data_IF_755002407092
#
_entry.id   IF_755002407092
#
_cell.length_a   1.000
_cell.length_b   1.000
_cell.length_c   1.000
_cell.angle_alpha   90.00
_cell.angle_beta   90.00
_cell.angle_gamma   90.00
#
_symmetry.space_group_name_H-M   'P 1'
#
loop_
_entity.id
_entity.type
_entity.pdbx_description
1 polymer ?
#
# COMPACT_ATOMS: atom_id res chain seq x y z
N UNK A 1 -7.30 8.21 -12.10
CA UNK A 1 -6.24 7.04 -12.38
C UNK A 1 -4.60 7.52 -11.73
N UNK A 2 -4.82 9.33 -12.07
CA UNK A 2 -3.10 9.64 -11.84
C UNK A 2 -3.05 9.73 -10.45
N UNK A 3 -3.94 9.95 -9.40
CA UNK A 3 -3.61 9.45 -8.20
C UNK A 3 -2.82 7.64 -7.54
N UNK A 4 -3.54 6.89 -8.80
CA UNK A 4 -3.07 5.54 -8.11
C UNK A 4 -2.02 5.28 -9.20
N UNK A 5 -1.52 5.96 -9.94
CA UNK A 5 0.21 5.84 -10.56
C UNK A 5 0.73 6.36 -9.71
N UNK A 6 0.82 8.20 -9.49
CA UNK A 6 1.38 8.84 -8.29
C UNK A 6 1.82 8.08 -7.13
N UNK A 7 0.81 7.63 -6.20
CA UNK A 7 1.09 6.49 -5.34
C UNK A 7 1.87 5.28 -5.17
N UNK A 8 2.05 4.31 -6.52
CA UNK A 8 2.67 3.66 -6.94
C UNK A 8 4.16 3.82 -7.10
N UNK A 9 3.99 4.83 -7.54
CA UNK A 9 5.41 5.39 -8.50
C UNK A 9 6.08 6.28 -7.29
N UNK A 10 5.53 6.31 -6.37
CA UNK A 10 6.21 6.80 -4.91
C UNK A 10 6.50 5.76 -3.83
N UNK A 11 5.75 4.50 -4.12
CA UNK A 11 6.05 3.44 -3.31
C UNK A 11 7.16 2.67 -3.96
N UNK A 12 7.53 2.78 -5.22
CA UNK A 12 8.48 2.58 -5.67
C UNK A 12 9.79 3.35 -5.84
N UNK A 13 9.83 4.72 -5.48
CA UNK A 13 10.72 5.40 -5.33
C UNK A 13 11.04 5.21 -4.06
N UNK A 14 10.21 4.90 -2.74
CA UNK A 14 10.84 4.97 -1.53
C UNK A 14 11.49 3.68 -1.14
N UNK A 15 11.14 2.44 -2.10
CA UNK A 15 11.96 1.11 -1.68
C UNK A 15 13.04 1.10 -2.17
N UNK A 16 13.26 2.12 -3.59
CA UNK A 16 13.87 2.07 -4.52
C UNK A 16 15.32 2.29 -3.30
N UNK A 17 14.93 3.63 -3.21
CA UNK A 17 15.64 4.45 -2.18
C UNK A 17 16.18 3.68 -0.68
N UNK A 18 15.30 2.71 -0.20
CA UNK A 18 15.13 2.33 0.73
C UNK A 18 16.43 0.87 0.95
N UNK A 19 16.65 0.74 0.05
CA UNK A 19 17.01 -0.83 -0.91
C UNK A 19 18.67 0.05 -1.34
N UNK A 20 19.04 0.76 -2.14
CA UNK A 20 20.35 1.31 -2.65
C UNK A 20 21.07 2.04 -1.66
N UNK A 21 22.40 1.45 -1.38
CA UNK A 21 23.16 2.14 -0.56
C UNK A 21 23.29 3.17 -1.16
N UNK A 22 23.90 3.04 -2.29
CA UNK A 22 24.60 4.14 -3.44
C UNK A 22 23.80 5.43 -3.58
N UNK A 23 22.61 5.14 -3.60
CA UNK A 23 21.41 5.78 -3.66
C UNK A 23 21.07 6.84 -2.66
N UNK A 24 21.16 6.23 -1.51
CA UNK A 24 21.33 6.73 -0.38
C UNK A 24 22.18 7.82 -0.38
N UNK A 25 23.11 7.66 -0.53
CA UNK A 25 24.80 8.19 -0.20
C UNK A 25 24.53 9.51 -0.83
N UNK A 26 24.14 9.21 -2.56
CA UNK A 26 24.18 9.96 -3.72
C UNK A 26 23.12 10.83 -3.15
N UNK A 27 22.22 10.78 -2.12
CA UNK A 27 20.86 11.78 -1.84
C UNK A 27 21.51 12.39 -0.33
N UNK A 28 22.14 11.97 0.12
CA UNK A 28 22.65 12.74 1.50
C UNK A 28 21.70 11.90 2.74
N UNK A 29 21.15 10.44 2.48
CA UNK A 29 20.18 10.09 3.12
C UNK A 29 20.74 8.65 4.15
N UNK A 30 21.66 8.31 3.99
CA UNK A 30 22.48 6.87 4.50
C UNK A 30 21.73 6.25 5.10
N UNK A 31 21.05 6.84 6.02
CA UNK A 31 20.64 5.83 7.44
C UNK A 31 18.89 5.89 6.75
N UNK A 32 18.52 6.30 5.59
CA UNK A 32 17.14 6.25 4.84
C UNK A 32 16.33 4.88 5.04
N UNK A 33 15.17 4.51 5.81
CA UNK A 33 14.24 3.64 5.55
C UNK A 33 12.70 4.03 5.36
N UNK A 34 12.33 3.63 4.36
CA UNK A 34 10.79 4.21 3.98
C UNK A 34 10.26 3.02 3.38
N UNK A 35 10.81 2.06 4.44
CA UNK A 35 9.73 0.83 4.03
C UNK A 35 8.59 0.73 4.94
N UNK A 36 7.89 1.12 5.75
CA UNK A 36 6.60 1.63 6.33
C UNK A 36 5.82 2.62 5.10
N UNK A 37 6.08 3.68 4.33
CA UNK A 37 5.69 4.16 3.72
C UNK A 37 5.22 3.57 2.31
N UNK A 38 6.41 2.40 2.04
CA UNK A 38 6.20 1.68 0.84
C UNK A 38 4.26 0.90 0.75
N UNK A 39 4.51 0.38 2.26
CA UNK A 39 3.22 -0.35 2.35
C UNK A 39 2.46 0.36 2.59
N UNK A 40 2.03 1.57 2.69
CA UNK A 40 1.09 2.53 2.73
C UNK A 40 0.63 3.34 1.47
N UNK A 41 1.84 3.48 0.49
CA UNK A 41 1.46 4.06 -0.47
C UNK A 41 1.75 2.74 -1.29
N UNK A 42 1.83 2.16 -1.45
CA UNK A 42 1.41 0.81 -2.22
C UNK A 42 -0.31 0.20 -2.21
N UNK A 43 -0.84 0.39 -0.59
CA UNK A 43 -2.55 0.32 -0.36
C UNK A 43 -3.53 1.77 -1.13
N UNK A 44 -2.68 3.16 -0.91
CA UNK A 44 -2.97 4.12 -1.40
C UNK A 44 -3.00 3.87 -2.87
N UNK A 45 -2.49 3.28 -3.35
CA UNK A 45 -2.44 2.78 -5.06
C UNK A 45 -3.77 1.93 -5.26
N UNK A 46 -3.79 0.85 -4.78
CA UNK A 46 -4.57 0.00 -4.99
C UNK A 46 -6.23 0.76 -4.76
N UNK A 47 -6.29 1.76 -3.63
CA UNK A 47 -7.50 2.24 -3.05
C UNK A 47 -7.53 3.75 -4.38
N UNK A 48 -7.03 3.96 -5.08
CA UNK A 48 -7.03 5.15 -6.13
C UNK A 48 -7.45 4.52 -6.96
N UNK A 49 -7.31 3.06 -7.32
CA UNK A 49 -7.77 2.50 -8.85
C UNK A 49 -9.03 1.80 -8.71
N UNK A 50 -9.40 1.69 -7.48
CA UNK A 50 -10.73 1.05 -7.12
C UNK A 50 -11.88 2.38 -7.35
N UNK A 51 -11.15 3.80 -6.43
CA UNK A 51 -12.27 4.82 -6.53
C UNK A 51 -12.58 5.24 -8.42
N UNK A 52 -11.50 4.72 -9.21
CA UNK A 52 -11.65 4.89 -10.28
C UNK A 52 -12.40 3.96 -11.22
N UNK A 53 -12.18 2.61 -10.89
CA UNK A 53 -13.17 1.93 -11.47
C UNK A 53 -14.56 2.32 -11.20
N UNK A 54 -15.03 2.44 -9.93
CA UNK A 54 -16.25 2.86 -9.50
C UNK A 54 -16.66 4.23 -9.93
N UNK A 55 -16.14 5.28 -10.45
CA UNK A 55 -16.36 6.29 -10.89
C UNK A 55 -16.88 6.47 -12.60
N UNK A 56 -15.83 5.02 -13.09
CA UNK A 56 -16.49 4.49 -14.59
C UNK A 56 -17.47 3.79 -14.76
N UNK A 57 -17.67 3.45 -13.52
CA UNK A 57 -18.99 2.83 -13.61
C UNK A 57 -20.35 4.15 -13.54
N UNK A 58 -20.26 4.79 -12.78
CA UNK A 58 -20.89 6.14 -12.60
C UNK A 58 -21.35 5.97 -11.27
N UNK A 59 -21.04 5.39 -10.17
CA UNK A 59 -20.63 5.17 -8.97
C UNK A 59 -19.71 5.86 -8.45
N UNK A 60 -20.58 7.27 -7.93
CA UNK A 60 -20.24 8.69 -6.98
C UNK A 60 -19.90 8.25 -5.25
N UNK A 61 -18.94 7.65 -4.65
CA UNK A 61 -18.86 7.87 -3.35
C UNK A 61 -18.61 9.71 -2.75
N UNK A 62 -19.34 9.58 -1.92
CA UNK A 62 -19.53 10.72 -1.37
C UNK A 62 -19.71 11.02 -0.10
N UNK A 63 -18.75 10.29 0.84
CA UNK A 63 -18.86 10.11 1.89
C UNK A 63 -16.78 10.41 2.55
N UNK A 64 -17.18 11.75 3.49
CA UNK A 64 -15.68 11.60 4.09
C UNK A 64 -15.15 11.13 5.19
N UNK A 65 -16.42 10.22 5.39
CA UNK A 65 -16.07 9.03 6.98
C UNK A 65 -16.26 7.73 6.41
N UNK A 66 -15.47 7.29 6.99
CA UNK A 66 -14.97 6.02 6.58
C UNK A 66 -15.11 5.24 5.42
N UNK A 67 -14.55 6.30 4.53
CA UNK A 67 -14.56 6.44 2.80
C UNK A 67 -13.62 5.02 2.48
N UNK A 68 -12.60 4.15 3.40
CA UNK A 68 -12.14 2.95 2.84
C UNK A 68 -13.20 2.03 2.97
N UNK A 69 -14.00 1.78 4.02
CA UNK A 69 -14.84 1.15 4.33
C UNK A 69 -15.75 0.90 3.18
N UNK A 70 -16.34 2.16 3.21
CA UNK A 70 -17.34 2.33 1.88
C UNK A 70 -16.79 1.92 0.81
N UNK A 71 -15.70 2.43 0.14
CA UNK A 71 -14.95 2.14 -1.23
C UNK A 71 -14.80 0.50 -1.10
N UNK A 72 -14.48 0.22 0.06
CA UNK A 72 -14.60 -1.83 -0.17
C UNK A 72 -16.01 -2.34 -0.68
N UNK A 73 -17.02 -1.93 0.20
CA UNK A 73 -18.29 -2.37 0.74
C UNK A 73 -19.18 -2.49 -0.90
N UNK A 74 -18.34 -1.16 -1.60
CA UNK A 74 -18.98 -0.74 -2.88
C UNK A 74 -18.00 -1.86 -3.88
N UNK A 75 -16.73 -1.60 -3.89
CA UNK A 75 -16.26 -3.04 -4.55
C UNK A 75 -16.81 -4.48 -4.40
N UNK A 76 -16.85 -5.03 -3.51
CA UNK A 76 -17.49 -6.01 -3.07
C UNK A 76 -19.19 -5.84 -3.55
N UNK A 77 -19.97 -5.08 -3.56
CA UNK A 77 -20.94 -5.28 -4.09
C UNK A 77 -21.67 -5.29 -5.39
N UNK A 78 -21.02 -4.62 -6.21
CA UNK A 78 -20.53 -3.69 -7.56
C UNK A 78 -19.96 -4.79 -8.53
N UNK A 79 -18.97 -5.32 -7.93
CA UNK A 79 -17.92 -6.21 -8.58
C UNK A 79 -18.06 -7.57 -7.97
N UNK A 80 -17.93 -7.50 -6.85
CA UNK A 80 -17.41 -9.63 -6.78
C UNK A 80 -18.76 -9.76 -6.57
N UNK A 81 -19.88 -9.67 -5.97
CA UNK A 81 -20.85 -10.16 -6.18
C UNK A 81 -22.03 -10.72 -7.32
N UNK A 82 -21.03 -9.43 -8.50
CA UNK A 82 -22.03 -9.76 -9.74
C UNK A 82 -20.86 -10.29 -10.87
N UNK A 83 -19.62 -10.56 -9.76
CA UNK A 83 -18.98 -11.81 -10.58
C UNK A 83 -18.23 -11.18 -11.82
N UNK A 84 -18.01 -9.90 -11.62
CA UNK A 84 -17.09 -9.06 -12.58
C UNK A 84 -15.34 -8.82 -11.82
N UNK A 85 -15.42 -9.29 -10.71
CA UNK A 85 -13.85 -9.07 -10.10
C UNK A 85 -13.72 -10.62 -9.48
N UNK A 86 -12.58 -11.25 -9.16
CA UNK A 86 -12.19 -12.43 -8.75
C UNK A 86 -11.84 -12.16 -6.91
N UNK A 87 -12.22 -13.15 -6.33
CA UNK A 87 -12.15 -13.41 -4.91
C UNK A 87 -10.96 -12.86 -4.58
N UNK A 88 -9.91 -13.43 -5.29
CA UNK A 88 -8.33 -13.33 -4.65
C UNK A 88 -8.17 -12.15 -4.83
N UNK A 89 -8.72 -11.03 -5.58
CA UNK A 89 -8.15 -9.72 -5.59
C UNK A 89 -9.06 -8.57 -5.18
N UNK A 90 -10.47 -9.16 -3.96
CA UNK A 90 -10.79 -8.82 -3.12
C UNK A 90 -10.03 -8.91 -1.83
N UNK A 91 -9.81 -10.12 -1.40
CA UNK A 91 -9.00 -10.39 0.20
C UNK A 91 -7.66 -9.61 -0.41
N UNK A 92 -6.91 -9.68 -1.70
CA UNK A 92 -5.66 -9.05 -1.41
C UNK A 92 -5.64 -7.12 -1.43
N UNK A 93 -7.01 -6.75 -1.66
CA UNK A 93 -7.49 -5.70 -1.47
C UNK A 93 -7.58 -4.91 -0.08
N UNK A 94 -8.36 -6.24 0.63
CA UNK A 94 -8.61 -6.44 2.31
C UNK A 94 -7.51 -6.62 3.30
N UNK A 95 -6.70 -6.72 2.29
CA UNK A 95 -4.96 -7.46 3.68
C UNK A 95 -4.37 -6.45 3.44
N UNK A 96 -4.02 -5.73 2.14
CA UNK A 96 -3.66 -4.34 2.16
C UNK A 96 -3.94 -3.21 2.66
N UNK A 97 -5.38 -2.96 2.97
CA UNK A 97 -5.57 -2.05 4.16
C UNK A 97 -5.85 -2.34 5.35
N UNK A 98 -5.56 -3.56 6.08
CA UNK A 98 -5.57 -3.94 7.22
C UNK A 98 -4.11 -3.90 7.49
N UNK A 99 -3.15 -4.27 6.51
CA UNK A 99 -2.09 -3.81 6.75
C UNK A 99 -1.19 -2.57 7.00
N UNK A 100 -2.15 -1.92 5.65
CA UNK A 100 -1.62 0.07 6.19
C UNK A 100 -2.23 0.33 7.38
N UNK A 101 -3.51 -0.50 8.04
CA UNK A 101 -4.22 0.39 9.28
C UNK A 101 -3.20 0.00 10.09
N UNK A 102 -2.77 -1.03 10.40
CA UNK A 102 -2.40 -1.52 11.53
C UNK A 102 -0.49 -0.81 12.02
N UNK A 103 -0.29 -0.39 10.66
CA UNK A 103 1.24 0.64 10.34
C UNK A 103 0.71 1.79 11.00
N UNK A 104 0.18 2.32 10.58
CA UNK A 104 -0.64 3.91 10.64
C UNK A 104 -1.19 3.60 12.19
N UNK A 105 -1.80 2.79 12.59
CA UNK A 105 -2.28 2.69 13.81
C UNK A 105 -1.06 3.38 15.32
N UNK A 106 -2.21 4.42 15.80
CA UNK A 106 -1.10 5.17 16.75
C UNK A 106 -0.41 4.21 17.82
N UNK A 107 -0.67 2.99 18.02
CA UNK A 107 -0.29 2.36 18.99
C UNK A 107 0.79 1.62 18.54
N UNK A 108 1.38 0.82 17.27
CA UNK A 108 1.94 0.46 16.39
C UNK A 108 3.16 1.43 16.18
N UNK A 109 2.54 2.77 16.03
CA UNK A 109 3.63 4.22 15.90
C UNK A 109 4.09 4.33 17.05
N UNK A 110 3.66 3.75 18.74
CA UNK A 110 4.15 4.11 19.68
C UNK A 110 5.29 3.09 19.91
N UNK A 111 4.54 1.80 19.72
CA UNK A 111 5.48 0.60 19.86
C UNK A 111 7.07 0.80 19.01
N UNK A 112 6.95 1.24 17.81
CA UNK A 112 7.90 1.38 17.13
C UNK A 112 8.64 2.19 17.27
N UNK A 113 8.21 3.49 18.06
CA UNK A 113 9.44 4.33 18.52
C UNK A 113 9.51 4.10 20.10
N UNK A 114 9.03 3.51 20.67
CA UNK A 114 9.45 2.35 21.93
C UNK A 114 10.66 1.89 22.12
N UNK A 115 10.07 0.64 20.50
CA UNK A 115 11.25 -0.17 20.00
C UNK A 115 12.76 0.61 19.61
N UNK A 116 12.30 1.92 19.00
CA UNK A 116 13.57 2.26 18.13
C UNK A 116 14.42 3.06 19.68
N UNK A 117 13.77 3.90 20.91
CA UNK A 117 13.80 4.22 21.82
C UNK A 117 14.87 3.15 22.93
N UNK A 118 14.45 1.99 23.26
CA UNK A 118 14.78 0.89 23.98
C UNK A 118 16.06 0.63 23.06
N UNK A 119 16.21 0.40 21.91
CA UNK A 119 17.88 -0.24 21.57
C UNK A 119 18.97 0.49 21.37
N UNK A 120 18.30 1.49 21.48
CA UNK A 120 19.57 2.78 22.12
C UNK A 120 20.90 1.91 23.13
N UNK A 121 20.01 1.15 23.95
CA UNK A 121 20.65 1.04 25.26
C UNK A 121 20.81 -0.75 25.45
N UNK A 122 21.61 -1.29 24.51
CA UNK A 122 22.24 -2.52 24.80
C UNK A 122 22.13 -4.06 24.04
N UNK A 123 21.17 -3.97 23.50
CA UNK A 123 21.04 -5.70 22.81
C UNK A 123 20.14 -5.20 21.32
N UNK A 124 20.51 -4.21 20.59
CA UNK A 124 19.49 -4.49 19.76
C UNK A 124 19.78 -4.63 18.25
N UNK A 125 21.24 -4.74 18.40
CA UNK A 125 21.66 -4.99 16.56
C UNK A 125 20.83 -6.19 15.56
N UNK A 126 20.95 -6.92 16.53
CA UNK A 126 20.48 -8.43 15.92
C UNK A 126 18.73 -8.69 15.69
N UNK A 127 18.05 -8.01 16.74
CA UNK A 127 16.41 -7.87 16.75
C UNK A 127 16.25 -6.30 15.72
N UNK A 128 17.22 -5.34 15.53
CA UNK A 128 17.13 -4.57 14.91
C UNK A 128 17.14 -5.01 13.06
N UNK A 129 17.89 -6.01 13.37
CA UNK A 129 18.63 -5.85 11.80
C UNK A 129 17.33 -7.33 11.29
N UNK A 130 16.94 -8.34 12.13
CA UNK A 130 15.67 -9.36 11.47
C UNK A 130 13.86 -7.76 11.70
N UNK A 131 14.14 -6.79 12.35
CA UNK A 131 12.82 -6.18 12.20
C UNK A 131 13.41 -5.65 10.80
N UNK A 132 14.14 -5.00 10.11
CA UNK A 132 14.67 -4.27 8.86
C UNK A 132 13.97 -5.42 8.01
N UNK A 133 15.06 -6.42 8.25
CA UNK A 133 14.70 -7.26 7.08
C UNK A 133 13.32 -8.11 7.36
N UNK A 134 12.51 -7.91 7.63
CA UNK A 134 11.12 -8.52 7.72
C UNK A 134 10.22 -7.22 7.46
N UNK A 135 10.68 -5.93 7.61
CA UNK A 135 9.71 -4.73 6.97
C UNK A 135 10.23 -4.79 5.51
N UNK A 136 11.50 -4.71 5.18
CA UNK A 136 11.89 -5.16 3.94
C UNK A 136 10.50 -6.35 2.32
N UNK A 137 10.93 -6.78 3.54
CA UNK A 137 10.01 -8.27 2.73
C UNK A 137 8.54 -7.74 2.83
N UNK A 138 8.28 -7.09 3.75
CA UNK A 138 6.48 -6.87 4.18
C UNK A 138 6.42 -5.77 2.75
N UNK A 139 7.32 -4.50 3.08
CA UNK A 139 7.38 -3.54 2.23
C UNK A 139 7.56 -3.97 0.17
N UNK A 140 8.34 -5.05 -0.23
CA UNK A 140 8.40 -5.58 -1.65
C UNK A 140 7.12 -6.30 -1.70
N UNK A 141 6.49 -7.17 -0.59
CA UNK A 141 4.85 -8.38 -1.35
C UNK A 141 4.19 -6.96 -1.16
N UNK A 142 4.03 -5.98 -0.15
CA UNK A 142 2.93 -4.64 -0.68
C UNK A 142 3.00 -4.26 -2.20
N UNK A 143 4.41 -4.30 -2.31
CA UNK A 143 4.44 -3.23 -3.88
C UNK A 143 4.61 -4.21 -4.61
N UNK A 144 4.91 -5.07 -5.03
CA UNK A 144 4.34 -5.96 -6.31
C UNK A 144 2.92 -6.80 -5.96
N UNK A 145 2.30 -6.92 -4.70
CA UNK A 145 0.73 -7.30 -4.91
C UNK A 145 0.03 -5.67 -5.62
N UNK A 146 0.26 -4.55 -5.25
CA UNK A 146 -0.35 -3.28 -5.85
C UNK A 146 -0.13 -3.03 -7.31
N UNK A 147 1.06 -3.26 -7.93
CA UNK A 147 1.28 -3.43 -9.53
C UNK A 147 0.59 -4.38 -9.71
N UNK A 148 0.46 -5.78 -9.42
CA UNK A 148 -0.30 -6.90 -9.84
C UNK A 148 -2.05 -6.01 -9.73
N UNK A 149 -2.66 -5.77 -8.88
CA UNK A 149 -3.86 -5.69 -8.62
C UNK A 149 -4.35 -4.02 -9.59
N UNK A 150 -3.18 -3.07 -9.32
CA UNK A 150 -3.14 -2.25 -10.47
C UNK A 150 -3.49 -2.53 -11.63
N UNK A 151 -2.62 -3.61 -12.52
CA UNK A 151 -3.06 -3.94 -13.74
C UNK A 151 -4.30 -4.96 -14.21
N UNK A 152 -5.14 -5.37 -12.87
CA UNK A 152 -5.78 -6.60 -13.25
C UNK A 152 -7.39 -5.00 -13.42
N UNK A 153 -6.97 -4.26 -12.20
CA UNK A 153 -8.10 -3.63 -12.37
C UNK A 153 -8.25 -2.75 -13.40
N UNK A 154 -6.89 -1.94 -13.79
CA UNK A 154 -7.30 -0.80 -14.95
C UNK A 154 -7.55 -1.70 -16.50
N UNK A 155 -7.23 -2.95 -16.43
CA UNK A 155 -7.95 -3.65 -17.66
C UNK A 155 -9.41 -3.49 -17.79
N UNK A 156 -9.74 -3.95 -16.28
CA UNK A 156 -11.96 -3.76 -16.57
C UNK A 156 -12.05 -2.51 -16.78
N UNK A 157 -10.87 -1.25 -16.51
CA UNK A 157 -11.73 0.40 -16.69
C UNK A 157 -11.30 0.66 -18.34
N UNK A 158 -10.39 -0.22 -18.92
CA UNK A 158 -9.99 -0.04 -20.45
C UNK A 158 -11.12 -0.81 -21.05
N UNK A 159 -11.49 -2.25 -20.93
CA UNK A 159 -12.49 -2.91 -21.49
C UNK A 159 -13.48 -2.14 -21.73
N UNK A 160 -14.35 -1.36 -20.85
CA UNK A 160 -15.25 -0.19 -21.30
C UNK A 160 -15.33 0.79 -22.05
N UNK A 161 -14.21 1.51 -22.26
CA UNK A 161 -14.00 2.35 -23.18
C UNK A 161 -13.83 1.95 -24.59
N UNK A 162 -14.28 0.95 -24.87
CA UNK A 162 -13.81 0.09 -25.94
C UNK A 162 -15.56 -0.29 -26.53
N UNK A 163 -16.59 -0.06 -25.52
CA UNK A 163 -17.82 -0.42 -26.65
C UNK A 163 -18.29 0.62 -25.65
#
# INVERSE_FOLDING_TARGET
>A
MANSKNSLDSAKILFDISTDESLKNTLGFSNFNGFLWVVNASYYSMFYVVRALLENEGIKIKTDFSIHAVVFDALVYYFYLTRKLEKNLIEEFQEAGKEASEILGKEKAKELIEAYSREKDKRGRFTYEMGLIAMKNKAQTSLERAKKFNEEVRKMIEIKKIF
#
